data_IF_265642383596
#
_entry.id   IF_265642383596
#
_cell.length_a   1.000
_cell.length_b   1.000
_cell.length_c   1.000
_cell.angle_alpha   90.00
_cell.angle_beta   90.00
_cell.angle_gamma   90.00
#
_symmetry.space_group_name_H-M   'P 1'
#
loop_
_entity.id
_entity.type
_entity.pdbx_description
1 polymer ?
#
# COMPACT_ATOMS: atom_id res chain seq x y z
N UNK A 1 11.68 -0.42 -7.76
CA UNK A 1 10.88 -0.85 -7.32
C UNK A 1 9.89 0.60 -7.07
N UNK A 2 10.00 1.63 -6.16
CA UNK A 2 9.27 3.04 -6.24
C UNK A 2 8.28 2.94 -7.43
N UNK A 3 9.49 3.44 -7.77
CA UNK A 3 9.64 4.36 -9.54
C UNK A 3 8.45 3.60 -10.82
N UNK A 4 8.62 1.89 -10.38
CA UNK A 4 8.03 1.33 -11.14
C UNK A 4 6.51 0.75 -10.68
N UNK A 5 6.81 0.59 -9.47
CA UNK A 5 5.01 0.68 -9.03
C UNK A 5 3.80 1.68 -9.28
N UNK A 6 4.74 2.80 -8.72
CA UNK A 6 4.21 4.17 -9.24
C UNK A 6 3.74 4.05 -10.82
N UNK A 7 4.31 4.22 -11.92
CA UNK A 7 4.12 3.87 -13.48
C UNK A 7 3.45 3.12 -13.82
N UNK A 8 3.43 1.47 -12.84
CA UNK A 8 2.59 0.63 -13.61
C UNK A 8 1.36 0.76 -13.10
N UNK A 9 0.74 1.18 -11.53
CA UNK A 9 -0.06 1.84 -10.60
C UNK A 9 -1.01 2.83 -11.56
N UNK A 10 -0.34 3.81 -12.40
CA UNK A 10 -0.79 4.74 -13.07
C UNK A 10 -1.13 4.45 -14.89
N UNK A 11 -0.75 3.82 -14.82
CA UNK A 11 -1.06 2.65 -16.12
C UNK A 11 -1.76 1.75 -16.20
N UNK A 12 -2.04 0.91 -14.88
CA UNK A 12 -2.80 0.02 -14.65
C UNK A 12 -4.57 0.66 -14.11
N UNK A 13 -4.36 2.24 -13.84
CA UNK A 13 -5.90 2.57 -13.78
C UNK A 13 -6.37 3.36 -14.93
N UNK A 14 -5.01 3.89 -15.97
CA UNK A 14 -5.57 4.65 -16.89
C UNK A 14 -5.59 3.77 -18.09
N UNK A 15 -5.37 2.36 -18.14
CA UNK A 15 -5.48 1.57 -19.32
C UNK A 15 -6.16 0.40 -19.06
N UNK A 16 -6.32 -0.07 -17.79
CA UNK A 16 -6.66 -1.19 -17.93
C UNK A 16 -8.13 -0.97 -16.76
N UNK A 17 -8.11 -0.76 -15.71
CA UNK A 17 -9.28 -0.23 -15.20
C UNK A 17 -8.89 0.33 -13.21
N UNK A 18 -9.86 1.03 -13.28
CA UNK A 18 -9.77 1.51 -11.80
C UNK A 18 -9.92 0.16 -10.66
N UNK A 19 -10.73 -0.31 -11.21
CA UNK A 19 -11.03 -1.50 -10.37
C UNK A 19 -9.45 -2.26 -10.01
N UNK A 20 -8.72 -3.15 -11.20
CA UNK A 20 -7.78 -3.52 -10.81
C UNK A 20 -6.58 -2.81 -10.41
N UNK A 21 -6.95 -1.23 -9.79
CA UNK A 21 -5.93 -0.45 -9.15
C UNK A 21 -6.46 -0.73 -7.67
N UNK A 22 -7.98 -0.99 -7.26
CA UNK A 22 -8.56 -1.03 -6.19
C UNK A 22 -7.86 -2.49 -5.42
N UNK A 23 -8.37 -3.16 -6.41
CA UNK A 23 -7.59 -4.81 -6.21
C UNK A 23 -5.91 -5.06 -5.42
N UNK A 24 -5.53 -4.60 -6.41
CA UNK A 24 -4.07 -4.59 -6.02
C UNK A 24 -3.90 -3.82 -4.45
N UNK A 25 -4.68 -3.14 -4.22
CA UNK A 25 -4.36 -2.34 -2.77
C UNK A 25 -5.14 -3.68 -1.81
N UNK A 26 -5.93 -4.57 -2.08
CA UNK A 26 -6.53 -5.62 -1.51
C UNK A 26 -5.42 -6.71 -1.21
N UNK A 27 -4.62 -6.68 -2.52
CA UNK A 27 -3.94 -8.17 -2.73
C UNK A 27 -2.38 -8.33 -1.98
N UNK A 28 -1.92 -6.42 -1.97
CA UNK A 28 -0.43 -5.84 -1.50
C UNK A 28 -0.49 -6.53 -0.15
N UNK A 29 -1.13 -6.70 0.74
CA UNK A 29 -1.14 -6.57 2.40
C UNK A 29 -0.70 -8.10 2.57
N UNK A 30 -1.49 -9.27 1.39
CA UNK A 30 -1.13 -10.27 1.34
C UNK A 30 -0.13 -10.71 1.50
N UNK A 31 0.67 -10.05 -0.09
CA UNK A 31 1.84 -10.08 -0.46
C UNK A 31 2.30 -10.06 0.83
N UNK A 32 2.84 -8.85 1.22
CA UNK A 32 3.70 -8.64 1.88
C UNK A 32 3.73 -8.95 3.57
N UNK A 33 3.01 -9.89 3.49
CA UNK A 33 3.10 -10.40 5.06
C UNK A 33 3.62 -11.71 4.86
N UNK A 34 3.32 -12.38 3.70
CA UNK A 34 3.82 -13.90 2.60
C UNK A 34 5.32 -13.36 2.41
N UNK A 35 5.85 -12.58 1.54
CA UNK A 35 7.23 -12.00 1.12
C UNK A 35 7.90 -11.79 2.59
N UNK A 36 7.25 -10.84 3.59
CA UNK A 36 7.85 -10.82 4.90
C UNK A 36 8.74 -12.34 5.64
N UNK A 37 7.44 -12.61 5.58
CA UNK A 37 7.83 -14.18 6.06
C UNK A 37 9.07 -15.32 5.59
N UNK A 38 8.78 -15.39 4.06
CA UNK A 38 9.66 -15.79 3.42
C UNK A 38 11.02 -15.05 3.60
N UNK A 39 10.76 -13.91 3.05
CA UNK A 39 12.33 -13.13 2.57
C UNK A 39 12.93 -12.64 3.97
N UNK A 40 12.32 -12.15 4.65
CA UNK A 40 12.45 -11.44 6.22
C UNK A 40 12.58 -12.30 7.32
N UNK A 41 11.74 -13.74 6.88
CA UNK A 41 11.88 -14.53 8.50
C UNK A 41 11.32 -13.75 8.95
N UNK A 42 10.18 -12.89 9.08
CA UNK A 42 9.30 -12.66 10.15
C UNK A 42 8.67 -13.27 10.69
N UNK A 43 8.35 -13.82 11.84
CA UNK A 43 7.61 -14.36 12.77
C UNK A 43 5.91 -13.98 12.44
N UNK A 44 5.40 -15.30 11.80
CA UNK A 44 3.78 -14.68 11.84
C UNK A 44 3.15 -15.58 13.12
N UNK A 45 2.59 -15.23 13.53
CA UNK A 45 1.54 -16.00 14.70
C UNK A 45 0.27 -16.39 14.20
N UNK A 46 -0.42 -17.36 14.87
CA UNK A 46 -1.32 -18.42 14.20
C UNK A 46 -2.79 -17.71 13.58
N UNK A 47 -2.85 -16.06 14.89
CA UNK A 47 -3.45 -15.61 13.85
C UNK A 47 -3.82 -14.32 12.70
N UNK A 48 -2.10 -13.98 12.86
CA UNK A 48 -1.77 -13.50 11.37
C UNK A 48 -2.12 -14.65 10.10
N UNK A 49 -2.07 -15.76 10.03
CA UNK A 49 -2.28 -16.61 9.47
C UNK A 49 -3.69 -16.79 8.81
N UNK A 50 -4.24 -16.97 10.03
CA UNK A 50 -5.79 -17.03 9.88
C UNK A 50 -6.87 -15.89 9.25
N UNK A 51 -5.64 -14.80 9.81
CA UNK A 51 -6.34 -12.92 9.06
C UNK A 51 -5.86 -12.67 7.25
N UNK A 52 -4.49 -13.67 6.99
CA UNK A 52 -3.95 -13.12 5.90
C UNK A 52 -5.30 -14.34 5.09
N UNK A 53 -5.60 -15.55 5.43
CA UNK A 53 -6.52 -16.52 4.90
C UNK A 53 -7.79 -16.03 4.66
N UNK A 54 -8.35 -14.86 5.78
CA UNK A 54 -9.62 -14.26 5.59
C UNK A 54 -9.53 -13.41 4.19
N UNK A 55 -8.36 -12.38 4.77
CA UNK A 55 -8.08 -11.95 3.07
C UNK A 55 -8.13 -12.04 2.35
N UNK A 56 -7.51 -13.62 2.03
CA UNK A 56 -7.50 -13.82 0.56
C UNK A 56 -8.89 -14.45 0.41
N UNK A 57 -9.90 -15.01 1.07
CA UNK A 57 -10.93 -15.23 0.86
C UNK A 57 -12.13 -14.04 0.18
N UNK A 58 -11.95 -12.71 0.93
CA UNK A 58 -12.01 -11.59 0.73
C UNK A 58 -12.01 -10.78 -0.65
N UNK A 59 -10.43 -11.39 -0.92
CA UNK A 59 -9.98 -10.88 -2.38
C UNK A 59 -10.58 -11.96 -3.40
N UNK A 60 -10.65 -13.06 -2.98
CA UNK A 60 -11.99 -14.01 -4.20
C UNK A 60 -13.40 -13.82 -4.31
N UNK A 61 -13.85 -13.33 -3.59
CA UNK A 61 -15.06 -12.90 -3.36
C UNK A 61 -15.10 -11.92 -3.91
N UNK A 62 -14.05 -10.52 -4.01
CA UNK A 62 -14.45 -9.02 -4.70
C UNK A 62 -13.68 -9.39 -6.35
N UNK A 63 -13.13 -10.45 -6.30
CA UNK A 63 -12.22 -10.59 -7.57
C UNK A 63 -12.69 -11.43 -8.75
N UNK A 64 -13.86 -10.94 -9.18
CA UNK A 64 -14.60 -11.61 -10.29
C UNK A 64 -14.66 -10.81 -11.70
N UNK A 65 -12.97 -10.20 -11.60
CA UNK A 65 -12.61 -9.34 -12.76
C UNK A 65 -12.73 -10.17 -14.14
N UNK A 66 -11.84 -9.54 -14.84
CA UNK A 66 -11.33 -10.14 -15.64
C UNK A 66 -9.82 -10.94 -15.54
N UNK A 67 -9.60 -11.87 -16.30
CA UNK A 67 -8.33 -12.42 -16.31
C UNK A 67 -6.86 -11.24 -15.83
N UNK A 68 -7.40 -10.70 -16.66
CA UNK A 68 -6.19 -9.74 -17.33
C UNK A 68 -6.66 -8.51 -16.02
N UNK A 69 -7.33 -7.71 -15.68
CA UNK A 69 -7.50 -6.75 -14.56
C UNK A 69 -6.60 -7.70 -13.45
N UNK A 70 -7.67 -9.36 -12.57
CA UNK A 70 -6.48 -10.18 -11.55
C UNK A 70 -4.66 -9.56 -11.96
N UNK A 71 -4.50 -10.04 -13.15
CA UNK A 71 -3.11 -10.36 -13.41
C UNK A 71 -2.54 -8.82 -13.23
N UNK A 72 -2.98 -8.24 -13.68
CA UNK A 72 -2.27 -6.07 -14.03
C UNK A 72 -2.30 -6.48 -12.49
N UNK A 73 -3.00 -6.06 -11.45
CA UNK A 73 -3.68 -5.86 -10.02
C UNK A 73 -2.30 -6.65 -9.42
N UNK A 74 -2.04 -8.17 -9.04
CA UNK A 74 -1.02 -8.78 -9.02
C UNK A 74 0.48 -8.61 -9.11
N UNK A 75 0.78 -8.04 -10.34
CA UNK A 75 1.94 -7.19 -10.81
C UNK A 75 2.24 -6.05 -9.90
N UNK A 76 1.16 -5.32 -9.58
CA UNK A 76 1.05 -3.91 -9.04
C UNK A 76 1.29 -4.45 -7.26
N UNK A 77 0.13 -5.15 -6.91
CA UNK A 77 0.43 -5.63 -5.65
C UNK A 77 1.73 -6.14 -5.42
N UNK A 78 2.31 -7.11 -5.75
CA UNK A 78 3.73 -7.57 -6.10
C UNK A 78 4.76 -6.65 -6.10
N UNK A 79 4.70 -5.50 -7.07
CA UNK A 79 6.17 -4.86 -6.81
C UNK A 79 5.60 -4.20 -5.42
N UNK A 80 4.75 -3.26 -5.05
CA UNK A 80 4.40 -2.39 -4.11
C UNK A 80 4.85 -3.19 -2.53
N UNK A 81 4.76 -4.64 -2.47
CA UNK A 81 4.85 -5.38 -1.49
C UNK A 81 6.24 -5.63 -1.60
N UNK A 82 7.31 -6.01 -2.59
CA UNK A 82 8.50 -6.04 -3.07
C UNK A 82 9.19 -4.26 -2.22
N UNK A 83 8.73 -3.68 -3.04
CA UNK A 83 9.06 -2.15 -2.43
C UNK A 83 9.23 -2.39 -0.58
N UNK A 84 8.07 -2.50 -0.18
CA UNK A 84 7.99 -3.04 1.42
C UNK A 84 9.04 -3.48 2.10
N UNK A 85 9.25 -5.02 1.57
CA UNK A 85 10.26 -6.16 1.76
C UNK A 85 11.65 -5.13 1.51
N UNK A 86 12.28 -4.43 0.71
CA UNK A 86 13.35 -3.69 0.63
C UNK A 86 14.00 -2.79 1.76
N UNK A 87 12.69 -2.04 1.68
CA UNK A 87 12.29 -0.73 2.68
C UNK A 87 12.66 -1.52 4.27
N UNK A 88 11.83 -2.34 4.13
CA UNK A 88 12.57 -3.22 5.74
C UNK A 88 13.85 -3.36 5.79
N UNK A 89 14.38 -4.22 5.23
CA UNK A 89 15.66 -4.65 4.68
C UNK A 89 16.49 -3.30 5.09
N UNK A 90 16.11 -2.41 4.79
CA UNK A 90 17.03 -0.87 4.77
C UNK A 90 17.00 -0.36 6.09
N UNK A 91 16.52 -0.69 6.81
CA UNK A 91 16.29 0.11 8.55
C UNK A 91 17.45 0.25 9.02
N UNK A 92 18.36 0.03 8.74
CA UNK A 92 19.45 0.63 9.81
C UNK A 92 19.83 1.65 9.09
N UNK A 93 19.63 2.48 8.03
CA UNK A 93 19.66 3.58 6.70
C UNK A 93 18.91 4.49 7.71
N UNK A 94 19.83 6.06 7.36
CA UNK A 94 18.81 7.34 7.60
C UNK A 94 18.02 7.34 6.24
N UNK A 95 16.30 7.53 7.19
CA UNK A 95 15.13 7.29 6.11
C UNK A 95 15.08 8.76 5.44
N UNK A 96 16.13 9.59 5.92
CA UNK A 96 15.53 11.07 4.60
C UNK A 96 16.64 11.02 3.92
N UNK A 97 17.71 10.30 4.12
CA UNK A 97 18.87 9.79 3.03
C UNK A 97 18.29 9.11 1.75
N UNK A 98 17.59 7.76 2.85
CA UNK A 98 17.09 6.81 1.47
C UNK A 98 15.77 7.08 0.78
N UNK A 99 15.05 8.19 1.58
CA UNK A 99 13.79 8.69 0.44
C UNK A 99 14.20 9.61 -0.50
N UNK A 100 15.62 10.79 -0.09
CA UNK A 100 15.90 11.05 -1.08
C UNK A 100 16.26 10.93 -2.11
N UNK A 101 17.08 10.10 -1.98
CA UNK A 101 18.00 8.67 -3.10
C UNK A 101 17.19 7.90 -4.06
N UNK A 102 15.96 7.58 -3.51
CA UNK A 102 14.80 6.86 -4.06
C UNK A 102 13.99 8.04 -5.02
N UNK A 103 13.87 9.16 -4.45
CA UNK A 103 13.15 10.43 -5.25
C UNK A 103 13.96 10.87 -6.56
N UNK A 104 15.73 11.30 -6.00
CA UNK A 104 16.35 11.45 -7.20
C UNK A 104 16.63 10.73 -8.15
N UNK A 105 16.43 9.18 -7.84
CA UNK A 105 16.31 8.47 -8.61
C UNK A 105 15.24 8.36 -9.64
N UNK A 106 13.74 8.56 -8.93
CA UNK A 106 12.98 8.45 -9.63
C UNK A 106 12.60 9.63 -10.83
N UNK A 107 13.29 10.82 -10.22
CA UNK A 107 13.30 11.58 -10.95
C UNK A 107 14.27 11.52 -12.30
N UNK A 108 15.74 11.39 -12.13
CA UNK A 108 16.24 10.93 -13.00
C UNK A 108 15.80 9.51 -13.77
N UNK A 109 15.07 8.97 -13.70
CA UNK A 109 14.24 7.74 -14.92
C UNK A 109 13.38 8.56 -15.82
N UNK A 110 12.36 8.92 -15.03
CA UNK A 110 11.05 9.73 -15.60
C UNK A 110 11.35 10.96 -16.31
N UNK A 111 12.34 11.69 -15.89
CA UNK A 111 12.44 13.40 -16.45
C UNK A 111 12.70 13.36 -17.87
N UNK A 112 13.84 12.43 -18.35
CA UNK A 112 14.15 11.59 -19.78
C UNK A 112 13.32 11.03 -20.64
N UNK A 113 12.24 10.57 -20.29
CA UNK A 113 10.79 10.18 -20.69
C UNK A 113 9.78 10.90 -20.77
N UNK A 114 9.74 11.65 -19.83
CA UNK A 114 8.51 12.67 -20.02
C UNK A 114 7.84 13.03 -20.86
N UNK A 115 8.40 14.04 -21.75
CA UNK A 115 8.57 13.97 -23.18
C UNK A 115 7.13 12.99 -23.80
N UNK A 116 7.46 11.63 -23.78
CA UNK A 116 7.29 10.43 -24.58
C UNK A 116 5.84 10.24 -23.25
N UNK A 117 5.45 10.91 -22.57
CA UNK A 117 4.55 10.53 -21.40
C UNK A 117 3.58 11.44 -21.91
N UNK A 118 4.07 12.62 -22.82
CA UNK A 118 3.44 13.73 -22.94
C UNK A 118 3.09 14.42 -21.69
N UNK A 119 4.07 14.68 -20.93
CA UNK A 119 4.50 15.64 -20.10
C UNK A 119 5.18 16.46 -20.21
N UNK A 120 4.98 17.86 -20.00
CA UNK A 120 5.97 18.98 -19.82
C UNK A 120 6.59 19.39 -18.42
N UNK A 121 8.22 18.48 -18.41
CA UNK A 121 8.42 19.01 -17.07
C UNK A 121 8.53 20.01 -16.26
N UNK A 122 8.70 21.28 -17.70
CA UNK A 122 9.02 22.72 -17.35
C UNK A 122 7.83 23.51 -17.18
N UNK A 123 6.64 22.97 -17.33
CA UNK A 123 5.62 24.14 -17.12
C UNK A 123 5.45 24.45 -15.64
N UNK A 124 5.82 23.89 -15.13
CA UNK A 124 5.91 25.06 -13.68
C UNK A 124 6.53 26.00 -13.13
N UNK A 125 8.03 25.97 -14.18
CA UNK A 125 8.34 27.33 -14.02
C UNK A 125 7.98 28.43 -14.61
N UNK A 126 6.80 28.21 -15.76
CA UNK A 126 6.36 29.23 -16.63
C UNK A 126 5.01 29.95 -15.27
N UNK A 127 4.37 28.95 -14.63
CA UNK A 127 3.07 29.38 -13.56
C UNK A 127 3.29 28.78 -12.11
N UNK A 128 3.58 30.23 -11.61
CA UNK A 128 4.10 30.04 -10.07
C UNK A 128 2.87 29.33 -9.87
N UNK A 129 1.29 29.53 -9.54
CA UNK A 129 0.62 29.39 -9.56
C UNK A 129 0.55 27.28 -9.24
N UNK A 130 0.87 26.88 -11.13
CA UNK A 130 1.06 25.28 -10.83
C UNK A 130 2.40 25.34 -10.07
N UNK A 131 3.38 25.58 -10.07
CA UNK A 131 4.49 25.22 -9.52
C UNK A 131 3.87 25.01 -7.84
N UNK A 132 3.28 26.28 -7.55
CA UNK A 132 2.87 25.91 -5.91
C UNK A 132 2.26 25.34 -5.20
N UNK A 133 0.98 24.78 -6.08
CA UNK A 133 0.02 23.43 -5.80
C UNK A 133 0.61 22.65 -5.83
N UNK A 134 1.29 21.83 -6.97
CA UNK A 134 2.23 20.72 -7.54
C UNK A 134 3.26 20.61 -6.28
N UNK A 135 4.18 21.63 -5.72
CA UNK A 135 5.09 21.53 -4.56
C UNK A 135 4.22 21.26 -3.34
N UNK A 136 3.37 21.56 -2.96
CA UNK A 136 2.23 21.20 -1.68
C UNK A 136 1.23 20.10 -1.75
N UNK A 137 1.26 19.73 -3.24
CA UNK A 137 0.29 18.30 -3.15
C UNK A 137 1.63 17.49 -2.74
N UNK A 138 2.53 17.32 -3.49
CA UNK A 138 3.75 16.41 -3.92
C UNK A 138 4.52 16.52 -2.18
N UNK A 139 4.77 17.40 -1.65
CA UNK A 139 5.35 17.34 -0.16
C UNK A 139 3.93 16.81 1.17
N UNK A 140 2.85 17.00 0.95
CA UNK A 140 1.88 16.22 1.93
C UNK A 140 1.34 15.48 1.17
N UNK A 141 1.12 15.06 0.42
CA UNK A 141 0.17 13.37 -0.22
C UNK A 141 1.37 12.57 -0.48
N UNK A 142 2.77 12.90 -1.08
CA UNK A 142 3.75 11.90 -1.49
C UNK A 142 4.91 12.08 -0.46
N UNK A 143 5.57 13.13 -0.29
CA UNK A 143 7.13 12.73 0.70
C UNK A 143 6.41 12.63 1.85
N UNK A 144 5.78 13.53 2.84
CA UNK A 144 5.01 13.26 3.97
C UNK A 144 4.71 12.00 4.20
N UNK A 145 3.57 11.11 3.79
CA UNK A 145 3.33 9.78 3.85
C UNK A 145 4.69 8.67 3.45
N UNK A 146 5.11 9.23 2.80
CA UNK A 146 6.44 7.77 2.14
C UNK A 146 7.43 8.09 3.29
N UNK A 147 7.47 9.22 3.81
CA UNK A 147 8.59 8.97 5.10
C UNK A 147 8.08 8.48 6.55
N UNK A 148 6.76 8.56 6.70
CA UNK A 148 6.05 8.48 7.42
C UNK A 148 6.10 6.70 7.24
N UNK A 149 5.75 5.96 6.13
CA UNK A 149 5.56 4.88 5.85
C UNK A 149 7.11 3.95 6.10
N UNK A 150 8.40 5.11 5.69
CA UNK A 150 10.08 4.02 5.87
C UNK A 150 10.03 4.45 7.94
N UNK A 151 9.47 5.21 7.89
CA UNK A 151 9.94 5.27 9.67
C UNK A 151 9.23 4.10 10.60
N UNK A 152 7.73 3.69 10.17
CA UNK A 152 7.02 3.11 10.43
C UNK A 152 8.03 1.63 10.17
N UNK A 153 8.84 1.56 9.50
CA UNK A 153 9.51 0.09 8.48
C UNK A 153 10.33 0.07 9.29
N UNK A 154 10.67 1.21 10.33
CA UNK A 154 12.13 0.33 11.35
C UNK A 154 11.74 -0.02 12.68
N UNK A 155 10.14 -0.31 12.87
CA UNK A 155 9.69 -0.75 13.91
C UNK A 155 8.93 -1.65 14.04
N UNK A 156 8.24 -1.48 12.92
CA UNK A 156 7.03 -2.62 12.41
C UNK A 156 7.30 -3.39 11.38
N UNK A 157 6.80 -4.82 11.79
CA UNK A 157 7.13 -5.70 10.69
C UNK A 157 6.45 -5.56 9.48
N UNK A 158 7.18 -5.77 8.21
CA UNK A 158 6.41 -5.79 7.00
C UNK A 158 5.12 -5.84 6.61
N UNK A 159 4.78 -6.99 7.28
CA UNK A 159 3.59 -7.51 6.91
C UNK A 159 2.30 -6.56 8.25
N UNK A 160 3.11 -5.91 8.99
CA UNK A 160 1.90 -5.29 9.67
C UNK A 160 1.95 -3.94 8.53
N UNK A 161 2.80 -3.40 8.30
CA UNK A 161 2.31 -1.96 7.28
C UNK A 161 1.47 -2.49 6.69
N UNK A 162 1.59 -3.76 5.92
CA UNK A 162 0.82 -4.14 5.19
C UNK A 162 -0.51 -4.05 5.11
N UNK A 163 -0.82 -4.64 6.42
CA UNK A 163 -2.52 -4.78 6.64
C UNK A 163 -2.53 -3.56 6.98
N UNK A 164 -1.97 -2.16 7.16
CA UNK A 164 -2.63 -1.36 7.47
C UNK A 164 -3.09 -0.34 6.03
N UNK A 165 -2.58 -0.97 5.16
CA UNK A 165 -3.29 -0.46 3.77
C UNK A 165 -4.70 -1.08 3.73
N UNK A 166 -5.14 -1.70 4.39
CA UNK A 166 -6.31 -2.10 4.33
C UNK A 166 -7.34 -1.04 4.72
N UNK A 167 -6.70 0.09 5.41
CA UNK A 167 -7.28 1.44 5.53
C UNK A 167 -7.83 2.03 3.92
N UNK A 168 -6.80 1.52 3.07
CA UNK A 168 -7.62 2.34 1.85
C UNK A 168 -9.03 1.81 1.56
N UNK A 169 -8.96 0.36 1.24
CA UNK A 169 -10.22 0.09 0.86
C UNK A 169 -11.58 0.50 1.17
N UNK A 170 -10.78 -0.15 3.15
CA UNK A 170 -11.99 0.85 3.84
C UNK A 170 -12.78 1.74 3.83
N UNK A 171 -11.72 2.96 3.82
CA UNK A 171 -12.09 4.56 3.48
C UNK A 171 -13.25 4.23 2.21
N UNK A 172 -12.23 3.88 1.06
CA UNK A 172 -13.10 3.61 -0.34
C UNK A 172 -14.56 3.10 -0.66
N UNK A 173 -15.09 2.23 0.56
CA UNK A 173 -16.27 1.51 0.83
C UNK A 173 -16.57 2.36 1.79
N UNK A 174 -16.65 3.15 2.50
CA UNK A 174 -17.27 3.73 3.28
C UNK A 174 -17.61 5.33 2.67
N UNK A 175 -16.66 5.74 1.87
CA UNK A 175 -17.58 6.93 0.98
C UNK A 175 -17.77 6.93 -0.29
N UNK A 176 -17.90 5.26 -1.00
CA UNK A 176 -18.82 4.77 -1.78
C UNK A 176 -20.40 4.95 -1.67
N UNK A 177 -20.29 3.86 -0.04
CA UNK A 177 -21.99 4.12 0.60
C UNK A 177 -22.20 5.27 1.20
N UNK A 178 -21.93 5.82 2.07
CA UNK A 178 -22.28 7.34 3.05
C UNK A 178 -22.24 8.59 2.10
N UNK A 179 -21.07 8.99 1.56
CA UNK A 179 -21.05 10.46 0.67
C UNK A 179 -21.44 10.30 -0.70
N UNK A 180 -20.99 8.81 -1.66
CA UNK A 180 -22.08 8.43 -3.08
C UNK A 180 -23.00 8.11 -3.41
N UNK A 181 -23.97 7.36 -1.84
CA UNK A 181 -25.42 6.65 -2.26
C UNK A 181 -25.38 5.70 -3.16
N UNK A 182 -24.05 4.76 -3.20
CA UNK A 182 -23.78 3.99 -4.06
C UNK A 182 -24.21 2.53 -3.18
N UNK A 183 -24.84 1.98 -4.16
CA UNK A 183 -25.97 0.31 -3.44
C UNK A 183 -24.66 -0.33 -3.49
N UNK A 184 -24.36 -0.48 -2.24
CA UNK A 184 -23.69 -2.05 -2.04
C UNK A 184 -24.00 -3.32 -2.19
N UNK A 185 -23.68 -4.36 -2.98
CA UNK A 185 -24.14 -5.73 -3.42
C UNK A 185 -23.71 -6.16 -1.66
N UNK A 186 -24.60 -7.52 -1.71
CA UNK A 186 -24.25 -7.85 -0.26
C UNK A 186 -23.16 -8.72 -0.61
N UNK A 187 -22.57 -9.45 -1.73
CA UNK A 187 -21.33 -9.49 -1.28
C UNK A 187 -20.27 -8.69 -1.24
N UNK A 188 -20.33 -7.60 -1.92
CA UNK A 188 -19.18 -6.24 -1.46
C UNK A 188 -19.46 -6.35 0.14
N UNK A 189 -20.78 -6.16 0.61
CA UNK A 189 -20.89 -6.13 2.19
C UNK A 189 -19.99 -7.11 2.78
N UNK A 190 -20.33 -8.30 2.50
CA UNK A 190 -19.76 -9.26 3.18
C UNK A 190 -17.80 -9.49 3.05
N UNK A 191 -17.40 -9.17 1.65
CA UNK A 191 -16.33 -9.35 1.79
C UNK A 191 -15.79 -8.15 2.26
N UNK A 192 -16.33 -6.89 2.71
CA UNK A 192 -15.10 -5.91 2.94
C UNK A 192 -15.61 -5.94 4.63
N UNK A 193 -16.69 -7.02 4.95
CA UNK A 193 -16.66 -7.05 6.30
C UNK A 193 -15.74 -8.10 6.99
N UNK A 194 -15.03 -8.97 5.94
CA UNK A 194 -14.58 -10.35 6.04
C UNK A 194 -12.90 -9.62 6.19
N UNK A 195 -12.59 -8.58 5.26
CA UNK A 195 -11.69 -7.88 5.54
C UNK A 195 -11.06 -6.90 6.73
N UNK A 196 -12.62 -6.62 7.13
CA UNK A 196 -12.09 -5.76 8.58
C UNK A 196 -12.00 -6.73 10.22
N UNK A 197 -12.87 -7.68 9.92
CA UNK A 197 -12.41 -8.79 10.66
C UNK A 197 -11.32 -9.43 10.75
N UNK A 198 -10.72 -9.24 9.29
CA UNK A 198 -8.94 -9.93 9.14
C UNK A 198 -8.02 -8.83 9.83
N UNK A 199 -8.49 -7.31 9.56
CA UNK A 199 -7.35 -6.37 9.95
C UNK A 199 -7.64 -6.09 11.82
N UNK A 200 -8.79 -6.72 11.92
CA UNK A 200 -8.75 -7.01 13.62
C UNK A 200 -8.09 -7.96 14.25
N UNK A 201 -8.43 -9.31 13.55
CA UNK A 201 -7.79 -10.19 13.96
C UNK A 201 -6.49 -10.66 14.07
N UNK A 202 -5.60 -9.91 13.01
CA UNK A 202 -4.31 -9.61 12.70
C UNK A 202 -3.66 -8.88 13.81
N UNK A 203 -4.41 -7.83 14.35
CA UNK A 203 -3.78 -6.92 15.60
C UNK A 203 -3.86 -7.17 16.54
N UNK A 204 -5.56 -8.15 17.15
CA UNK A 204 -5.51 -9.09 18.67
C UNK A 204 -3.96 -10.16 19.01
N UNK A 205 -4.01 -9.54 20.14
CA UNK A 205 -2.84 -9.72 20.81
C UNK A 205 -3.51 -11.15 21.57
N UNK A 206 -3.13 -12.30 20.80
CA UNK A 206 -4.03 -13.52 21.05
C UNK A 206 -2.55 -14.20 22.25
N UNK A 207 -2.48 -14.11 23.65
CA UNK A 207 -0.97 -14.75 24.33
C UNK A 207 -0.26 -13.68 25.15
N UNK A 208 -0.91 -12.21 25.26
CA UNK A 208 -0.48 -11.43 25.91
C UNK A 208 -1.17 -12.13 27.67
N UNK A 209 -0.56 -13.07 28.11
CA UNK A 209 -0.18 -12.81 29.50
C UNK A 209 -0.17 -11.38 30.31
N UNK A 210 -0.83 -10.93 31.30
CA UNK A 210 -0.42 -9.51 31.48
C UNK A 210 0.62 -9.67 31.79
N UNK A 211 2.11 -9.45 31.79
CA UNK A 211 3.55 -9.34 32.30
C UNK A 211 3.05 -7.80 33.03
N UNK A 212 1.83 -7.95 33.59
CA UNK A 212 1.70 -7.33 35.26
C UNK A 212 3.22 -7.31 36.06
N UNK A 213 3.55 -6.13 36.72
CA UNK A 213 4.72 -6.01 37.76
C UNK A 213 5.61 -6.70 37.22
N UNK A 214 6.47 -5.97 36.66
CA UNK A 214 7.47 -5.48 37.85
C UNK A 214 8.76 -4.27 36.67
N UNK A 215 8.46 -3.28 37.22
CA UNK A 215 9.13 -2.10 37.14
C UNK A 215 9.12 -1.41 38.37
N UNK A 216 9.15 -1.42 39.52
CA UNK A 216 9.64 -0.93 40.45
C UNK A 216 10.83 -2.06 40.88
N UNK A 217 11.86 -1.22 40.66
CA UNK A 217 13.13 -1.36 41.91
C UNK A 217 14.48 -0.79 41.18
#
# INVERSE_FOLDING_TARGET
MLTSNWLLFIYVINKVSVQAGSFAYLICPILTALLGFLVLREKLRRNQWLAIGLSALSCALLGTGSARTLLMSLVVAATYALYLITQRRLQGYDRLVLLTVQLSLAAALILPTASLLGASPLAGFHDLHLLLMTAILSAVFTVLPLFLNLYALNTLPSGTVGILMYLNPVVSFLLAFLYFNEAATTIQAVAYAVILGSVVLYNMRFGAKLASKEVIR
#
